data_IF_034131004972
#
_entry.id   IF_034131004972
#
_cell.length_a   1.000
_cell.length_b   1.000
_cell.length_c   1.000
_cell.angle_alpha   90.00
_cell.angle_beta   90.00
_cell.angle_gamma   90.00
#
_symmetry.space_group_name_H-M   'P 1'
#
loop_
_entity.id
_entity.type
_entity.pdbx_description
1 polymer ?
#
# COMPACT_ATOMS: atom_id res chain seq x y z
N UNK A 1 -7.65 18.61 14.43
CA UNK A 1 -6.61 16.80 14.71
C UNK A 1 -7.14 15.70 14.31
N UNK A 2 -7.15 15.05 13.06
CA UNK A 2 -7.88 14.00 12.85
C UNK A 2 -7.54 12.80 14.11
N UNK A 3 -8.05 11.87 14.14
CA UNK A 3 -8.48 10.73 14.93
C UNK A 3 -9.14 9.51 14.17
N UNK A 4 -8.77 8.40 14.65
CA UNK A 4 -9.67 7.34 14.32
C UNK A 4 -10.31 6.58 15.65
N UNK A 5 -11.32 5.95 15.51
CA UNK A 5 -11.96 5.37 16.77
C UNK A 5 -12.27 4.08 16.37
N UNK A 6 -12.75 3.35 17.05
CA UNK A 6 -13.11 1.49 17.15
C UNK A 6 -14.71 2.02 17.00
N UNK A 7 -15.03 2.14 16.29
CA UNK A 7 -16.74 1.67 15.49
C UNK A 7 -17.17 0.15 15.42
N UNK A 8 -17.85 -0.16 16.37
CA UNK A 8 -18.25 -1.35 16.37
C UNK A 8 -19.87 -1.06 15.77
N UNK A 9 -18.91 -1.10 14.63
CA UNK A 9 -20.55 -1.48 13.12
C UNK A 9 -20.52 -3.25 12.79
N UNK A 10 -21.42 -3.67 13.77
CA UNK A 10 -21.44 -4.89 13.13
C UNK A 10 -22.98 -4.82 12.07
N UNK A 11 -23.24 -5.17 11.01
CA UNK A 11 -24.36 -4.82 10.60
C UNK A 11 -23.75 -5.32 8.50
N UNK A 12 -25.13 -5.10 7.95
CA UNK A 12 -24.92 -5.36 7.04
C UNK A 12 -24.75 -3.94 6.17
N UNK A 13 -23.85 -4.25 5.21
CA UNK A 13 -23.22 -2.97 4.31
C UNK A 13 -24.19 -2.97 2.84
N UNK A 14 -24.86 -2.12 2.49
CA UNK A 14 -25.65 -2.60 0.99
C UNK A 14 -24.34 -1.86 0.36
N UNK A 15 -23.90 -2.27 -0.93
CA UNK A 15 -23.53 -1.54 -2.01
C UNK A 15 -24.91 -1.36 -2.73
N UNK A 16 -24.48 -0.34 -3.13
CA UNK A 16 -25.42 0.31 -4.67
C UNK A 16 -25.64 -0.33 -5.65
N UNK A 17 -24.82 -1.31 -5.67
CA UNK A 17 -24.94 -2.76 -6.84
C UNK A 17 -25.97 -3.89 -5.83
N UNK A 18 -25.97 -4.06 -4.91
CA UNK A 18 -26.82 -4.79 -4.06
C UNK A 18 -26.26 -6.23 -4.10
N UNK A 19 -25.43 -6.58 -5.13
CA UNK A 19 -24.74 -8.21 -5.58
C UNK A 19 -23.28 -7.73 -4.48
N UNK A 20 -22.84 -7.10 -4.19
CA UNK A 20 -22.07 -6.78 -3.45
C UNK A 20 -21.84 -6.51 -1.87
N UNK A 21 -22.69 -6.46 -1.47
CA UNK A 21 -23.49 -6.22 -0.07
C UNK A 21 -22.80 -7.06 0.55
N UNK A 22 -21.89 -6.67 2.13
CA UNK A 22 -21.03 -7.49 2.81
C UNK A 22 -21.44 -7.43 3.75
N UNK A 23 -21.29 -8.64 5.12
CA UNK A 23 -21.74 -8.37 6.52
C UNK A 23 -19.87 -7.92 6.44
N UNK A 24 -19.76 -6.84 7.57
CA UNK A 24 -18.80 -6.45 8.02
C UNK A 24 -19.10 -7.21 9.63
N UNK A 25 -18.46 -8.24 9.77
CA UNK A 25 -18.44 -9.61 11.03
C UNK A 25 -17.39 -8.50 11.38
N UNK A 26 -16.14 -7.03 11.55
CA UNK A 26 -15.43 -6.94 12.02
C UNK A 26 -15.38 -5.44 12.64
N UNK A 27 -14.10 -5.24 13.48
CA UNK A 27 -14.57 -4.10 14.07
C UNK A 27 -13.87 -2.85 13.04
N UNK A 28 -14.84 -1.57 12.80
CA UNK A 28 -14.51 -1.14 11.80
C UNK A 28 -13.82 0.51 12.64
N UNK A 29 -12.81 0.70 11.73
CA UNK A 29 -12.34 2.22 12.34
C UNK A 29 -12.51 2.95 11.99
N UNK A 30 -13.31 3.98 12.53
CA UNK A 30 -13.53 5.27 11.70
C UNK A 30 -12.70 6.69 11.74
N UNK A 31 -11.95 7.33 11.05
CA UNK A 31 -11.57 8.67 11.20
C UNK A 31 -12.09 9.54 10.94
N UNK A 32 -11.80 10.26 11.65
CA UNK A 32 -12.87 11.70 11.52
C UNK A 32 -11.90 12.75 12.75
N UNK A 33 -12.79 13.76 12.83
CA UNK A 33 -12.16 15.13 13.79
C UNK A 33 -13.54 15.14 14.77
N UNK A 34 -12.72 16.36 15.80
CA UNK A 34 -14.22 17.01 16.84
C UNK A 34 -13.80 18.40 15.94
N UNK A 35 -14.94 18.75 16.33
CA UNK A 35 -14.94 20.67 15.52
C UNK A 35 -14.66 20.94 16.80
N UNK A 36 -14.63 22.12 17.11
CA UNK A 36 -14.49 23.11 18.71
C UNK A 36 -15.67 23.36 19.20
N UNK A 37 -16.87 22.80 19.13
CA UNK A 37 -17.69 22.49 19.64
C UNK A 37 -18.13 20.81 20.67
N UNK A 38 -16.77 20.09 19.66
CA UNK A 38 -16.85 19.07 20.81
C UNK A 38 -17.28 18.23 19.61
N UNK A 39 -18.32 18.46 18.40
CA UNK A 39 -19.22 16.92 17.60
C UNK A 39 -17.70 16.30 16.97
N UNK A 40 -18.44 15.44 16.84
CA UNK A 40 -17.33 13.99 16.01
C UNK A 40 -17.98 14.40 14.60
N UNK A 41 -16.97 14.53 13.81
CA UNK A 41 -16.84 14.75 12.21
C UNK A 41 -16.52 13.10 11.90
N UNK A 42 -16.89 12.17 11.18
CA UNK A 42 -16.48 11.33 10.15
C UNK A 42 -16.13 11.38 8.92
N UNK A 43 -14.85 10.91 8.31
CA UNK A 43 -14.34 11.18 7.50
C UNK A 43 -14.20 10.23 6.61
N UNK A 44 -13.84 8.79 6.79
CA UNK A 44 -13.70 7.41 6.17
C UNK A 44 -13.04 6.24 7.38
N UNK A 45 -14.01 5.09 6.60
CA UNK A 45 -14.32 3.77 7.30
C UNK A 45 -13.25 2.92 6.78
N UNK A 46 -12.58 2.43 7.80
CA UNK A 46 -11.29 0.81 7.67
C UNK A 46 -11.28 0.00 8.05
N UNK A 47 -10.46 -1.03 7.39
CA UNK A 47 -11.44 -2.58 8.29
C UNK A 47 -10.13 -3.29 9.24
N UNK A 48 -8.89 -1.95 9.09
CA UNK A 48 -7.39 -2.01 10.06
C UNK A 48 -7.28 -0.97 10.88
N UNK A 49 -6.94 -0.96 12.06
CA UNK A 49 -6.17 0.01 12.50
C UNK A 49 -5.04 0.37 12.04
N UNK A 50 -4.55 -0.34 11.42
CA UNK A 50 -2.71 0.20 10.52
C UNK A 50 -3.29 1.31 9.34
N UNK A 51 -4.41 1.07 8.69
CA UNK A 51 -4.97 1.36 7.42
C UNK A 51 -5.61 3.22 8.34
N UNK A 52 -6.40 3.02 9.67
CA UNK A 52 -7.05 4.31 10.33
C UNK A 52 -5.80 4.83 10.92
N UNK A 53 -4.52 4.35 11.10
CA UNK A 53 -3.81 5.11 11.62
C UNK A 53 -2.90 5.63 10.22
N UNK A 54 -2.69 5.16 9.36
CA UNK A 54 -1.82 5.67 8.18
C UNK A 54 -2.87 6.64 7.40
N UNK A 55 -4.35 6.57 7.53
CA UNK A 55 -5.02 7.59 7.13
C UNK A 55 -4.96 8.87 8.00
N UNK A 56 -5.29 8.65 9.21
CA UNK A 56 -4.84 10.05 10.01
C UNK A 56 -3.57 10.40 9.97
N UNK A 57 -2.42 9.49 9.86
CA UNK A 57 -1.22 10.24 9.61
C UNK A 57 -1.25 11.40 8.45
N UNK A 58 -1.71 10.51 7.35
CA UNK A 58 -1.75 11.42 6.30
C UNK A 58 -2.50 12.91 6.37
N UNK A 59 -3.46 12.92 6.78
CA UNK A 59 -4.49 14.20 7.27
C UNK A 59 -4.10 14.97 8.05
N UNK A 60 -3.08 14.05 8.94
CA UNK A 60 -2.43 15.26 10.31
C UNK A 60 -0.79 15.76 9.08
N UNK A 61 -0.84 15.54 8.15
CA UNK A 61 0.45 15.83 7.70
C UNK A 61 2.20 15.47 7.52
N UNK A 62 2.09 13.89 8.26
CA UNK A 62 3.04 13.22 8.27
C UNK A 62 3.21 12.47 6.94
N UNK A 63 4.37 13.44 6.52
CA UNK A 63 5.45 13.15 5.20
C UNK A 63 5.83 11.96 4.72
N UNK A 64 6.42 10.96 6.01
CA UNK A 64 6.53 9.85 5.73
C UNK A 64 5.54 8.70 5.77
N UNK A 65 4.17 9.20 6.14
CA UNK A 65 3.10 8.05 6.20
C UNK A 65 2.72 8.12 4.42
N UNK A 66 3.01 9.28 4.15
CA UNK A 66 2.53 10.06 2.19
C UNK A 66 3.63 9.30 1.53
N UNK A 67 4.87 9.21 1.63
CA UNK A 67 6.02 8.32 1.31
C UNK A 67 5.93 6.82 1.40
N UNK A 68 5.45 6.38 2.46
CA UNK A 68 5.21 4.59 2.68
C UNK A 68 3.86 4.36 1.55
N UNK A 69 2.55 5.13 1.16
CA UNK A 69 1.58 4.60 0.66
C UNK A 69 2.35 5.06 -0.92
N UNK A 70 3.17 5.75 -1.07
CA UNK A 70 3.06 6.07 -2.93
C UNK A 70 4.08 4.84 -3.08
N UNK A 71 5.29 4.03 -2.00
CA UNK A 71 5.71 2.99 -2.14
C UNK A 71 5.20 1.40 -2.03
N UNK A 72 4.09 1.66 -1.35
CA UNK A 72 3.47 0.39 -1.17
C UNK A 72 2.89 0.26 -2.68
N UNK A 73 1.87 1.48 -3.17
CA UNK A 73 1.15 1.16 -4.64
C UNK A 73 1.99 0.98 -5.33
N UNK A 74 3.38 1.87 -6.01
CA UNK A 74 4.52 1.50 -7.15
C UNK A 74 4.72 0.06 -6.59
N UNK A 75 5.18 -0.52 -5.46
CA UNK A 75 5.41 -1.85 -4.94
C UNK A 75 4.23 -2.89 -5.61
N UNK A 76 3.42 -2.79 -5.47
CA UNK A 76 2.40 -3.41 -5.54
C UNK A 76 2.00 -3.53 -7.45
N UNK A 77 2.05 -2.17 -8.11
CA UNK A 77 2.19 -2.24 -9.50
C UNK A 77 3.44 -2.83 -10.28
N UNK A 78 4.84 -2.82 -9.43
CA UNK A 78 5.39 -3.89 -10.13
C UNK A 78 6.19 -4.75 -9.78
N UNK A 79 5.66 -5.44 -8.61
CA UNK A 79 6.17 -6.55 -8.18
C UNK A 79 5.97 -8.27 -8.95
N UNK A 80 5.01 -7.97 -9.61
CA UNK A 80 5.38 -9.05 -10.56
C UNK A 80 6.21 -8.94 -11.82
N UNK A 81 6.66 -7.97 -12.27
CA UNK A 81 7.58 -7.51 -13.33
C UNK A 81 9.15 -7.86 -12.38
N UNK A 82 8.77 -7.33 -11.05
CA UNK A 82 10.15 -7.30 -10.45
C UNK A 82 10.47 -8.88 -9.91
N UNK A 83 9.36 -9.74 -9.53
CA UNK A 83 9.81 -11.04 -9.70
C UNK A 83 10.02 -11.69 -10.86
N UNK A 84 9.78 -11.75 -12.11
CA UNK A 84 9.83 -12.34 -13.82
C UNK A 84 11.10 -11.55 -13.60
N UNK A 85 11.61 -10.64 -13.09
CA UNK A 85 12.88 -10.55 -13.60
C UNK A 85 14.17 -11.04 -12.44
N UNK A 86 13.73 -11.28 -10.85
CA UNK A 86 14.51 -12.29 -9.96
C UNK A 86 14.67 -13.60 -10.82
N UNK A 87 13.55 -14.53 -11.14
CA UNK A 87 13.76 -15.53 -11.50
C UNK A 87 14.22 -15.79 -12.95
N UNK A 88 14.16 -14.23 -13.66
CA UNK A 88 15.49 -14.94 -15.18
C UNK A 88 16.60 -14.40 -15.00
N UNK A 89 17.26 -13.61 -13.38
CA UNK A 89 18.48 -13.75 -13.13
C UNK A 89 18.97 -14.59 -12.42
N UNK A 90 18.35 -15.60 -11.53
CA UNK A 90 18.51 -16.62 -11.02
C UNK A 90 18.88 -17.86 -12.31
N UNK A 91 18.17 -18.04 -13.27
CA UNK A 91 18.11 -18.54 -14.63
C UNK A 91 19.26 -18.72 -15.21
N UNK A 92 19.93 -16.83 -15.64
CA UNK A 92 21.05 -16.87 -16.24
C UNK A 92 22.41 -16.86 -15.62
N UNK A 93 22.64 -16.41 -14.42
CA UNK A 93 23.33 -17.18 -12.94
C UNK A 93 23.57 -18.44 -13.01
N UNK A 94 22.56 -19.40 -12.83
CA UNK A 94 22.72 -20.43 -12.99
C UNK A 94 23.50 -21.85 -14.59
N UNK A 95 23.17 -20.67 -15.83
CA UNK A 95 23.73 -21.39 -17.33
C UNK A 95 25.11 -20.20 -17.26
N UNK A 96 25.08 -19.50 -16.85
CA UNK A 96 26.32 -18.24 -17.63
C UNK A 96 27.29 -18.18 -16.15
N UNK A 97 27.21 -18.62 -14.93
CA UNK A 97 28.01 -18.25 -13.73
C UNK A 97 28.08 -17.18 -13.82
N UNK A 98 27.95 -16.25 -12.51
CA UNK A 98 27.59 -15.13 -11.88
C UNK A 98 28.52 -13.81 -12.84
N UNK A 99 29.95 -14.69 -12.59
CA UNK A 99 31.32 -13.44 -13.13
C UNK A 99 30.85 -12.90 -14.84
N UNK A 100 30.90 -14.02 -15.26
CA UNK A 100 29.24 -13.68 -16.40
C UNK A 100 29.17 -12.34 -16.42
N UNK A 101 27.86 -12.87 -15.60
CA UNK A 101 26.86 -12.04 -16.03
C UNK A 101 27.41 -11.12 -15.42
N UNK A 102 27.68 -10.88 -14.22
CA UNK A 102 28.49 -9.23 -14.09
C UNK A 102 29.07 -8.81 -14.95
N UNK A 103 30.13 -9.26 -15.61
CA UNK A 103 30.58 -8.94 -17.19
C UNK A 103 30.03 -7.79 -17.82
N UNK A 104 28.91 -8.95 -18.38
CA UNK A 104 27.92 -8.55 -19.16
C UNK A 104 26.89 -7.17 -18.64
N UNK A 105 26.51 -7.09 -17.52
CA UNK A 105 26.09 -5.95 -16.93
C UNK A 105 26.59 -5.10 -16.96
N UNK A 106 28.08 -5.39 -16.33
CA UNK A 106 28.94 -4.01 -16.40
C UNK A 106 28.92 -2.59 -17.79
N UNK A 107 28.94 -4.06 -18.87
CA UNK A 107 29.29 -3.44 -20.35
C UNK A 107 28.35 -2.83 -20.65
N UNK A 108 26.98 -3.38 -20.40
CA UNK A 108 25.46 -2.69 -21.08
C UNK A 108 25.30 -1.26 -20.47
N UNK A 109 26.34 -1.32 -18.82
CA UNK A 109 25.93 0.02 -18.44
C UNK A 109 26.75 1.01 -18.73
N UNK A 110 28.00 0.47 -19.18
CA UNK A 110 29.05 1.66 -20.09
C UNK A 110 28.48 2.02 -21.64
N UNK A 111 28.06 1.17 -21.72
CA UNK A 111 27.09 1.61 -23.10
C UNK A 111 25.84 1.94 -23.00
N UNK A 112 25.41 2.85 -21.81
CA UNK A 112 23.88 3.04 -21.52
C UNK A 112 22.98 2.64 -21.89
N UNK A 113 22.69 1.22 -21.80
CA UNK A 113 21.81 0.55 -22.35
C UNK A 113 20.43 0.09 -21.24
N UNK A 114 21.74 0.03 -20.04
CA UNK A 114 20.66 0.19 -19.03
C UNK A 114 21.06 1.23 -17.78
N UNK A 115 20.55 1.90 -16.66
CA UNK A 115 20.96 2.56 -15.80
C UNK A 115 21.81 2.81 -14.33
#
# INVERSE_FOLDING_TARGET
MYVYIQSEKTGWYPSPRQENSVWLTGSLWTVGYYSPDGKWNPESDHETTEKAADRVSYLNGNIAAQRKLTWDMIYDFTKDELTSLAELTETLTANMGKDVLLSILQQAKEEGVIL
#
